data_IF_127375814176
#
_entry.id   IF_127375814176
#
_cell.length_a   1.000
_cell.length_b   1.000
_cell.length_c   1.000
_cell.angle_alpha   90.00
_cell.angle_beta   90.00
_cell.angle_gamma   90.00
#
_symmetry.space_group_name_H-M   'P 1'
#
loop_
_entity.id
_entity.type
_entity.pdbx_description
1 polymer ?
#
# COMPACT_ATOMS: atom_id res chain seq x y z
N UNK A 1 22.09 2.78 0.32
CA UNK A 1 20.42 2.87 1.84
C UNK A 1 21.15 3.82 2.27
N UNK A 2 20.33 5.26 3.05
CA UNK A 2 20.44 6.35 3.70
C UNK A 2 20.30 5.58 5.07
N UNK A 3 21.01 6.03 5.65
CA UNK A 3 20.94 5.73 7.50
C UNK A 3 19.79 5.79 8.31
N UNK A 4 18.97 6.68 8.12
CA UNK A 4 17.83 6.36 8.90
C UNK A 4 16.75 5.62 8.17
N UNK A 5 17.08 4.79 7.54
CA UNK A 5 15.97 3.01 7.02
C UNK A 5 16.45 2.73 8.07
N UNK A 6 17.44 2.25 8.61
CA UNK A 6 18.14 0.90 10.10
C UNK A 6 17.47 1.88 11.08
N UNK A 7 16.58 3.74 11.71
CA UNK A 7 16.46 3.81 12.72
C UNK A 7 15.08 3.73 13.30
N UNK A 8 14.46 3.44 12.13
CA UNK A 8 12.84 3.64 12.33
C UNK A 8 12.07 2.18 12.54
N UNK A 9 13.44 0.39 12.35
CA UNK A 9 12.76 -0.88 12.46
C UNK A 9 13.22 -0.83 13.92
N UNK A 10 14.22 -0.04 14.70
CA UNK A 10 15.18 -0.54 15.69
C UNK A 10 14.00 -0.01 17.27
N UNK A 11 13.18 0.98 16.88
CA UNK A 11 12.56 1.85 18.02
C UNK A 11 11.12 0.86 17.92
N UNK A 12 10.20 0.30 17.37
CA UNK A 12 8.84 -0.25 17.28
C UNK A 12 8.71 -1.66 18.10
N UNK A 13 10.26 -2.29 18.17
CA UNK A 13 10.51 -3.72 18.76
C UNK A 13 10.76 -3.59 20.18
N UNK A 14 11.73 -2.54 20.38
CA UNK A 14 12.85 -2.27 22.41
C UNK A 14 10.83 -1.89 23.06
N UNK A 15 9.34 -1.45 23.00
CA UNK A 15 8.40 -1.12 24.06
C UNK A 15 7.33 -2.26 24.44
N UNK A 16 7.84 -3.58 23.81
CA UNK A 16 6.75 -4.59 24.01
C UNK A 16 7.26 -5.32 25.08
N UNK A 17 8.33 -5.34 25.64
CA UNK A 17 8.86 -5.99 26.93
C UNK A 17 9.07 -6.08 28.15
N UNK A 18 8.55 -4.64 28.37
CA UNK A 18 8.43 -4.17 30.09
C UNK A 18 7.01 -3.95 30.40
N UNK A 19 6.45 -4.47 31.07
CA UNK A 19 5.41 -4.80 32.06
C UNK A 19 4.09 -5.11 31.87
N UNK A 20 4.34 -6.27 30.87
CA UNK A 20 2.86 -6.90 30.62
C UNK A 20 2.49 -7.76 31.79
N UNK A 21 3.05 -8.00 32.69
CA UNK A 21 2.59 -9.14 33.89
C UNK A 21 1.36 -8.79 34.90
N UNK A 22 1.53 -7.24 35.00
CA UNK A 22 0.13 -6.26 35.83
C UNK A 22 -0.70 -5.72 35.22
N UNK A 23 -0.99 -5.61 33.73
CA UNK A 23 -1.98 -5.29 33.14
C UNK A 23 -3.25 -5.86 32.89
N UNK A 24 -3.21 -6.87 33.00
CA UNK A 24 -3.95 -7.94 32.19
C UNK A 24 -5.55 -7.75 33.79
N UNK A 25 -5.29 -7.31 34.69
CA UNK A 25 -5.91 -7.73 36.02
C UNK A 25 -7.03 -6.58 36.43
N UNK A 26 -6.92 -5.93 35.31
CA UNK A 26 -8.18 -4.70 35.91
C UNK A 26 -9.21 -3.97 34.93
N UNK A 27 -8.84 -4.71 33.28
CA UNK A 27 -9.80 -4.60 32.51
C UNK A 27 -11.32 -4.19 32.61
N UNK A 28 -12.06 -3.35 32.45
CA UNK A 28 -14.05 -3.60 32.78
C UNK A 28 -14.44 -4.64 31.43
N UNK A 29 -14.57 -5.77 31.68
CA UNK A 29 -15.63 -5.94 31.08
C UNK A 29 -16.32 -5.25 29.61
N UNK A 30 -16.03 -5.47 28.40
CA UNK A 30 -16.45 -4.07 27.69
C UNK A 30 -18.36 -4.52 27.78
N UNK A 31 -18.94 -3.33 27.23
CA UNK A 31 -20.37 -3.23 27.61
C UNK A 31 -20.75 -3.70 26.23
N UNK A 32 -22.28 -4.37 26.17
CA UNK A 32 -22.85 -5.28 25.16
C UNK A 32 -22.68 -4.17 23.69
N UNK A 33 -22.69 -4.41 23.01
CA UNK A 33 -22.46 -4.00 21.67
C UNK A 33 -23.85 -3.15 21.21
N UNK A 34 -23.63 -1.35 21.22
CA UNK A 34 -24.91 -1.34 20.04
C UNK A 34 -25.67 -1.93 19.09
N UNK A 35 -26.90 -2.64 19.34
CA UNK A 35 -27.17 -3.30 18.11
C UNK A 35 -27.68 -2.04 17.38
N UNK A 36 -27.93 -3.01 15.77
CA UNK A 36 -28.52 -2.00 14.89
C UNK A 36 -27.44 -1.21 13.77
N UNK A 37 -27.42 -0.40 12.99
CA UNK A 37 -26.67 0.49 12.24
C UNK A 37 -25.98 1.61 12.79
N UNK A 38 -24.59 1.61 12.05
CA UNK A 38 -24.14 2.34 12.68
C UNK A 38 -23.12 3.01 11.17
N UNK A 39 -22.81 4.08 11.41
CA UNK A 39 -22.12 4.88 9.85
C UNK A 39 -21.26 5.72 10.47
N UNK A 40 -19.46 5.40 9.78
CA UNK A 40 -18.60 6.33 9.89
C UNK A 40 -17.94 6.71 8.68
N UNK A 41 -18.10 8.28 8.26
CA UNK A 41 -17.45 8.59 7.27
C UNK A 41 -16.37 9.61 7.78
N UNK A 42 -15.59 9.22 6.61
CA UNK A 42 -14.22 9.92 6.93
C UNK A 42 -13.80 10.82 5.39
N UNK A 43 -13.01 11.67 5.83
CA UNK A 43 -12.77 12.67 4.53
C UNK A 43 -11.29 12.92 5.34
N UNK A 44 -10.00 12.57 4.31
CA UNK A 44 -8.78 12.84 4.48
C UNK A 44 -8.24 13.71 3.43
N UNK A 45 -7.08 14.05 3.94
CA UNK A 45 -5.93 14.21 3.13
C UNK A 45 -4.79 13.49 2.99
N UNK A 46 -4.46 13.18 2.34
CA UNK A 46 -3.56 11.65 1.84
C UNK A 46 -1.93 12.28 1.50
N UNK A 47 -1.20 11.67 1.93
CA UNK A 47 0.40 11.51 1.45
C UNK A 47 0.67 10.35 1.23
N UNK A 48 1.17 10.18 0.02
CA UNK A 48 1.65 8.54 -0.29
C UNK A 48 2.96 9.03 -0.49
N UNK A 49 3.60 7.51 -0.53
CA UNK A 49 4.90 7.12 -1.07
C UNK A 49 5.54 6.48 -1.41
N UNK A 50 6.37 5.85 -2.87
CA UNK A 50 6.51 4.28 -3.43
C UNK A 50 6.12 4.51 -4.82
N UNK A 51 5.33 3.62 -5.45
CA UNK A 51 4.81 3.91 -6.93
C UNK A 51 4.80 5.53 -6.94
N UNK A 52 3.19 5.67 -5.87
CA UNK A 52 3.14 7.03 -6.12
C UNK A 52 3.23 8.09 -5.23
N UNK A 53 4.27 8.87 -5.26
CA UNK A 53 4.64 10.19 -4.13
C UNK A 53 3.54 11.49 -4.78
N UNK A 54 1.89 11.38 -3.69
CA UNK A 54 1.17 12.31 -4.41
C UNK A 54 0.63 13.19 -2.76
N UNK A 55 0.27 13.93 -3.19
CA UNK A 55 -0.69 14.82 -2.16
C UNK A 55 -2.14 14.94 -2.85
N UNK A 56 -3.17 14.20 -1.65
CA UNK A 56 -4.32 14.07 -2.43
C UNK A 56 -5.57 14.10 -1.45
N UNK A 57 -6.54 13.93 -1.99
CA UNK A 57 -7.63 14.09 -1.05
C UNK A 57 -8.05 12.49 -1.22
N UNK A 58 -8.56 11.81 -0.24
CA UNK A 58 -9.88 10.21 0.21
C UNK A 58 -10.90 10.65 0.85
N UNK A 59 -11.79 9.96 0.19
CA UNK A 59 -13.27 9.59 1.35
C UNK A 59 -13.54 8.38 1.36
N UNK A 60 -13.75 7.70 2.64
CA UNK A 60 -14.17 6.43 3.12
C UNK A 60 -15.37 6.51 3.86
N UNK A 61 -16.09 5.07 3.38
CA UNK A 61 -17.36 5.20 4.54
C UNK A 61 -17.40 3.81 4.67
N UNK A 62 -17.65 3.67 6.74
CA UNK A 62 -17.47 2.12 7.19
C UNK A 62 -18.77 1.69 7.65
N UNK A 63 -19.79 1.35 7.18
CA UNK A 63 -21.10 0.70 7.70
C UNK A 63 -21.08 -0.17 7.91
N UNK A 64 -22.02 -0.39 9.32
CA UNK A 64 -22.17 -1.52 10.06
C UNK A 64 -23.22 -1.60 10.50
N UNK A 65 -23.33 -3.08 10.46
CA UNK A 65 -24.50 -3.93 11.34
C UNK A 65 -24.11 -5.04 12.53
N UNK A 66 -24.65 -4.82 13.75
CA UNK A 66 -24.61 -5.54 14.71
C UNK A 66 -25.53 -6.04 15.41
N UNK A 67 -25.41 -7.39 14.94
CA UNK A 67 -26.70 -8.45 15.80
C UNK A 67 -25.96 -9.45 17.67
N UNK A 68 -27.12 -9.50 17.68
CA UNK A 68 -26.50 -9.89 19.21
C UNK A 68 -25.50 -11.08 18.98
N UNK A 69 -25.21 -12.18 17.89
CA UNK A 69 -23.91 -12.79 17.83
C UNK A 69 -23.41 -13.15 16.46
N UNK A 70 -23.67 -11.93 15.48
CA UNK A 70 -22.85 -11.63 14.33
C UNK A 70 -22.58 -10.06 13.94
N UNK A 71 -21.99 -9.73 12.96
CA UNK A 71 -21.77 -8.61 12.47
C UNK A 71 -21.31 -8.70 11.05
N UNK A 72 -21.66 -7.61 10.35
CA UNK A 72 -21.39 -6.86 9.19
C UNK A 72 -20.42 -5.86 9.16
N UNK A 73 -19.88 -5.93 8.26
CA UNK A 73 -19.02 -4.90 7.97
C UNK A 73 -19.07 -4.91 6.19
N UNK A 74 -19.04 -3.07 6.09
CA UNK A 74 -19.16 -2.78 5.00
C UNK A 74 -18.00 -1.74 4.82
N UNK A 75 -17.13 -1.12 4.18
CA UNK A 75 -16.17 -0.56 3.57
C UNK A 75 -15.94 -0.13 2.14
N UNK A 76 -15.87 1.14 1.99
CA UNK A 76 -15.73 1.92 0.82
C UNK A 76 -14.27 3.06 1.28
N UNK A 77 -13.73 3.30 0.24
CA UNK A 77 -12.67 3.58 -0.09
C UNK A 77 -12.20 4.27 -1.17
N UNK A 78 -12.11 5.51 -1.31
CA UNK A 78 -11.71 6.15 -2.49
C UNK A 78 -10.49 7.20 -2.54
N UNK A 79 -9.47 6.68 -2.94
CA UNK A 79 -8.21 7.91 -3.15
C UNK A 79 -8.29 8.37 -4.19
N UNK A 80 -8.21 9.84 -4.40
CA UNK A 80 -8.13 10.41 -5.39
C UNK A 80 -6.92 10.95 -5.59
N UNK A 81 -5.64 10.90 -6.60
CA UNK A 81 -4.50 11.10 -6.77
C UNK A 81 -4.50 11.63 -7.89
N UNK A 82 -3.68 12.49 -8.73
CA UNK A 82 -3.19 12.81 -9.29
C UNK A 82 -1.77 12.81 -10.04
N UNK A 83 -1.26 12.18 -10.85
CA UNK A 83 -0.08 11.04 -10.92
C UNK A 83 0.37 11.30 -12.80
N UNK A 84 1.18 11.66 -12.99
CA UNK A 84 1.98 11.14 -13.73
C UNK A 84 3.42 10.30 -13.58
N UNK A 85 3.33 8.85 -14.18
CA UNK A 85 4.21 8.14 -14.32
C UNK A 85 5.72 7.81 -15.30
N UNK A 86 6.10 8.89 -15.71
CA UNK A 86 7.16 8.95 -16.75
C UNK A 86 8.33 8.62 -16.13
N UNK A 87 8.27 7.35 -15.28
CA UNK A 87 9.34 6.40 -15.23
C UNK A 87 10.40 6.20 -16.33
N UNK A 88 11.18 6.12 -16.27
CA UNK A 88 12.40 5.80 -17.43
C UNK A 88 13.42 5.07 -17.00
N UNK A 89 14.28 4.40 -18.21
CA UNK A 89 15.68 4.15 -17.65
C UNK A 89 16.82 5.08 -18.13
N UNK A 90 17.23 5.59 -17.39
CA UNK A 90 18.46 6.42 -17.90
C UNK A 90 20.01 5.41 -18.25
N UNK A 91 20.57 5.77 -19.51
CA UNK A 91 21.90 5.56 -19.38
C UNK A 91 22.83 6.04 -18.79
N UNK A 92 23.91 4.81 -18.19
CA UNK A 92 24.65 5.33 -17.25
C UNK A 92 25.64 7.05 -18.38
N UNK A 93 26.12 8.04 -17.45
CA UNK A 93 26.99 8.64 -17.98
C UNK A 93 27.95 8.67 -18.29
N UNK A 94 29.21 9.24 -19.64
CA UNK A 94 30.36 9.13 -19.70
C UNK A 94 30.45 7.91 -20.83
N UNK A 95 30.03 7.61 -21.30
CA UNK A 95 29.61 6.50 -22.29
C UNK A 95 29.83 7.49 -23.73
N UNK A 96 30.74 7.24 -24.49
CA UNK A 96 31.02 7.78 -26.11
C UNK A 96 30.41 6.65 -27.59
N UNK A 97 29.92 7.53 -28.32
CA UNK A 97 29.56 6.91 -29.69
C UNK A 97 28.96 7.77 -30.83
N UNK A 98 29.22 7.16 -31.98
CA UNK A 98 29.07 8.10 -33.01
C UNK A 98 27.96 8.59 -33.59
N UNK A 99 27.95 9.54 -34.04
CA UNK A 99 26.52 10.24 -34.27
C UNK A 99 25.79 9.62 -35.54
N UNK A 100 24.51 9.19 -35.13
CA UNK A 100 23.94 8.57 -35.83
C UNK A 100 24.10 6.77 -35.21
N UNK A 101 24.64 6.54 -34.51
CA UNK A 101 25.05 5.18 -33.60
C UNK A 101 24.30 5.15 -32.18
N UNK A 102 24.31 4.33 -31.45
CA UNK A 102 23.70 4.24 -30.05
C UNK A 102 25.09 3.77 -29.18
N UNK A 103 24.95 3.83 -28.12
CA UNK A 103 25.73 2.79 -27.00
C UNK A 103 25.85 1.45 -27.13
N UNK A 104 26.78 0.67 -27.23
CA UNK A 104 26.69 -0.89 -27.00
C UNK A 104 26.48 -1.18 -25.74
N UNK A 105 25.43 -2.12 -25.11
CA UNK A 105 25.23 -2.48 -23.81
C UNK A 105 25.44 -1.49 -22.70
N UNK A 106 24.47 -0.25 -23.02
CA UNK A 106 24.69 0.50 -21.40
C UNK A 106 24.21 0.00 -20.52
N UNK A 107 24.89 0.20 -19.42
CA UNK A 107 24.39 0.09 -18.22
C UNK A 107 23.59 1.23 -17.95
N UNK A 108 22.28 1.04 -17.42
CA UNK A 108 20.65 1.89 -17.20
C UNK A 108 20.44 1.65 -15.98
N UNK A 109 19.70 2.72 -15.12
CA UNK A 109 19.27 3.19 -13.98
C UNK A 109 17.81 3.78 -14.28
N UNK A 110 16.99 3.12 -13.36
CA UNK A 110 15.42 3.42 -13.67
C UNK A 110 16.04 4.84 -12.49
N UNK A 111 14.92 5.76 -13.42
CA UNK A 111 14.66 7.21 -12.77
C UNK A 111 13.32 7.15 -12.71
N UNK A 112 12.83 7.83 -11.48
CA UNK A 112 11.57 7.80 -11.28
C UNK A 112 11.55 9.69 -10.85
N UNK A 113 10.62 10.15 -11.80
CA UNK A 113 10.69 11.43 -11.72
C UNK A 113 9.55 12.40 -10.65
N UNK A 114 9.83 13.46 -10.17
CA UNK A 114 8.87 13.80 -8.77
C UNK A 114 7.47 14.06 -9.72
N UNK A 115 6.22 13.11 -9.29
CA UNK A 115 5.08 12.90 -9.68
C UNK A 115 4.45 13.93 -9.69
N UNK A 116 3.74 14.04 -11.14
CA UNK A 116 3.13 14.72 -11.40
C UNK A 116 1.57 13.99 -11.41
N UNK A 117 0.36 13.91 -11.13
CA UNK A 117 -1.02 14.02 -10.88
C UNK A 117 -1.52 13.31 -11.54
N UNK A 118 -2.49 12.19 -11.41
CA UNK A 118 -3.50 11.59 -11.98
C UNK A 118 -3.96 9.79 -11.25
N UNK A 119 -4.14 9.26 -10.12
CA UNK A 119 -4.21 8.16 -10.07
C UNK A 119 -5.50 7.90 -8.91
N UNK A 120 -6.34 6.83 -9.10
CA UNK A 120 -7.55 6.67 -8.07
C UNK A 120 -7.21 5.33 -7.68
N UNK A 121 -6.91 4.82 -6.57
CA UNK A 121 -7.30 3.99 -5.67
C UNK A 121 -8.88 3.79 -5.10
N UNK A 122 -9.12 2.79 -5.36
CA UNK A 122 -11.25 1.91 -4.81
C UNK A 122 -10.89 0.28 -4.21
N UNK A 123 -11.46 0.79 -3.25
CA UNK A 123 -11.63 -0.39 -2.36
C UNK A 123 -13.09 -0.57 -2.02
N UNK A 124 -13.88 -1.75 -1.89
CA UNK A 124 -15.22 -2.14 -1.70
C UNK A 124 -14.69 -3.11 -0.77
N UNK A 125 -15.67 -3.54 0.52
CA UNK A 125 -14.87 -4.73 1.21
C UNK A 125 -16.05 -4.89 1.93
N UNK A 126 -17.02 -5.96 1.51
CA UNK A 126 -17.64 -6.96 2.68
C UNK A 126 -17.52 -7.80 3.46
N UNK A 127 -17.73 -7.49 4.87
CA UNK A 127 -17.72 -8.79 5.53
C UNK A 127 -18.54 -9.11 6.86
N UNK A 128 -18.59 -10.65 7.30
CA UNK A 128 -19.76 -10.87 7.94
C UNK A 128 -18.94 -12.14 8.73
N UNK A 129 -19.29 -11.69 10.38
CA UNK A 129 -18.23 -12.64 11.31
C UNK A 129 -19.90 -12.41 11.95
N UNK A 130 -19.56 -14.19 12.37
CA UNK A 130 -20.69 -14.87 13.88
C UNK A 130 -20.04 -15.11 14.64
N UNK A 131 -20.24 -15.17 15.76
CA UNK A 131 -19.39 -15.55 16.94
C UNK A 131 -19.85 -17.41 17.28
N UNK A 132 -19.41 -17.89 17.24
CA UNK A 132 -19.87 -19.74 17.72
C UNK A 132 -19.87 -19.21 19.40
N UNK A 133 -18.38 -18.76 19.71
CA UNK A 133 -18.45 -18.66 21.56
C UNK A 133 -17.83 -17.10 21.89
N UNK A 134 -17.75 -17.04 22.64
CA UNK A 134 -17.35 -15.22 23.03
C UNK A 134 -15.81 -15.22 22.29
N UNK A 135 -15.30 -16.27 22.46
CA UNK A 135 -13.74 -16.03 22.30
C UNK A 135 -13.43 -16.23 21.10
N UNK A 136 -14.60 -17.15 20.41
CA UNK A 136 -14.22 -17.73 18.91
C UNK A 136 -15.74 -17.47 18.03
N UNK A 137 -15.22 -16.87 16.86
CA UNK A 137 -16.20 -16.98 15.50
C UNK A 137 -15.53 -17.53 14.36
N UNK A 138 -16.51 -17.49 13.29
CA UNK A 138 -16.18 -18.24 11.82
C UNK A 138 -16.57 -16.89 11.35
N UNK A 139 -15.85 -15.77 10.40
CA UNK A 139 -15.80 -14.75 9.22
C UNK A 139 -16.05 -16.09 7.68
N UNK A 140 -16.61 -14.46 7.27
CA UNK A 140 -16.29 -14.67 5.53
C UNK A 140 -16.26 -13.07 4.88
N UNK A 141 -15.95 -12.82 3.65
CA UNK A 141 -15.85 -11.59 3.16
C UNK A 141 -15.67 -11.88 1.81
N UNK A 142 -15.85 -10.59 1.16
CA UNK A 142 -15.49 -10.23 -0.35
C UNK A 142 -14.88 -8.68 -0.57
N UNK A 143 -14.20 -8.47 -1.36
CA UNK A 143 -13.56 -7.25 -1.63
C UNK A 143 -13.20 -6.94 -2.92
N UNK A 144 -13.05 -6.09 -4.15
CA UNK A 144 -13.01 -5.91 -4.87
C UNK A 144 -11.94 -4.65 -4.80
N UNK A 145 -10.56 -4.30 -5.04
CA UNK A 145 -10.15 -3.16 -4.82
C UNK A 145 -9.19 -2.62 -6.95
N UNK A 146 -9.22 -1.71 -6.82
CA UNK A 146 -8.02 -1.05 -8.30
C UNK A 146 -7.38 -0.37 -7.90
N UNK A 147 -5.94 0.05 -8.37
CA UNK A 147 -5.16 0.52 -7.73
C UNK A 147 -4.50 0.73 -8.79
N UNK A 148 -4.75 2.15 -9.52
CA UNK A 148 -3.04 1.91 -10.91
C UNK A 148 -2.00 1.99 -10.69
N UNK A 149 -1.76 2.99 -9.59
CA UNK A 149 -0.47 3.08 -8.76
C UNK A 149 0.52 1.99 -9.05
N UNK A 150 -0.16 0.99 -8.40
CA UNK A 150 0.41 -0.90 -8.17
C UNK A 150 0.10 -1.12 -9.55
N UNK A 151 -0.32 -1.08 -10.31
CA UNK A 151 -0.50 -1.69 -11.73
C UNK A 151 -2.00 -2.92 -12.06
N UNK A 152 -2.92 -2.62 -10.64
CA UNK A 152 -4.02 -3.42 -10.49
C UNK A 152 -5.02 -2.68 -10.70
N UNK A 153 -5.15 -3.38 -12.16
CA UNK A 153 -7.08 -2.86 -12.46
C UNK A 153 -7.73 -3.19 -12.08
N UNK A 154 -8.19 -4.64 -11.75
CA UNK A 154 -9.21 -4.99 -10.84
C UNK A 154 -8.47 -6.56 -9.85
N UNK A 155 -8.88 -6.24 -8.52
CA UNK A 155 -8.67 -7.33 -7.90
C UNK A 155 -9.77 -7.99 -6.64
N UNK A 156 -10.19 -8.96 -7.18
CA UNK A 156 -11.43 -9.82 -6.78
C UNK A 156 -11.06 -10.78 -5.49
N UNK A 157 -11.46 -10.29 -4.17
CA UNK A 157 -10.83 -11.52 -3.19
C UNK A 157 -12.28 -11.82 -2.02
N UNK A 158 -12.61 -12.88 -2.10
CA UNK A 158 -13.14 -13.83 -1.76
C UNK A 158 -12.96 -14.64 -0.18
N UNK A 159 -13.52 -14.96 0.97
CA UNK A 159 -12.65 -15.40 1.74
C UNK A 159 -13.06 -15.70 3.06
N UNK A 160 -12.95 -17.01 3.35
CA UNK A 160 -13.47 -17.71 4.64
C UNK A 160 -12.66 -18.08 5.22
N UNK A 161 -12.53 -18.25 6.59
CA UNK A 161 -12.06 -18.67 7.91
C UNK A 161 -12.75 -18.62 9.04
N UNK A 162 -11.74 -18.42 10.64
CA UNK A 162 -11.70 -18.27 11.92
C UNK A 162 -11.59 -17.74 12.55
N UNK A 163 -11.36 -17.02 13.66
CA UNK A 163 -10.62 -16.27 14.52
C UNK A 163 -11.04 -16.38 15.83
N UNK A 164 -9.92 -15.85 16.84
CA UNK A 164 -9.99 -16.12 18.28
C UNK A 164 -10.08 -14.14 18.80
N UNK A 165 -10.99 -13.72 19.57
CA UNK A 165 -10.50 -12.78 20.39
C UNK A 165 -10.08 -13.05 21.82
N UNK A 166 -8.78 -12.54 22.09
CA UNK A 166 -7.98 -12.50 23.08
C UNK A 166 -8.18 -12.08 24.07
N UNK A 167 -8.46 -10.56 23.43
CA UNK A 167 -8.76 -9.49 24.72
C UNK A 167 -9.93 -8.92 23.65
N UNK A 168 -11.00 -8.49 24.55
CA UNK A 168 -12.16 -7.74 24.29
C UNK A 168 -12.65 -6.69 25.47
N UNK A 169 -12.00 -6.17 25.85
CA UNK A 169 -12.46 -4.97 26.86
C UNK A 169 -13.10 -3.83 26.37
N UNK A 170 -13.22 -2.97 27.22
CA UNK A 170 -13.68 -1.40 26.72
C UNK A 170 -11.88 -0.39 26.47
N UNK A 171 -11.10 -1.27 26.98
CA UNK A 171 -10.07 -0.59 26.89
C UNK A 171 -9.00 -0.60 26.22
N UNK A 172 -8.85 -2.66 25.18
CA UNK A 172 -8.41 -3.13 24.72
C UNK A 172 -9.16 -4.28 23.87
N UNK A 173 -8.84 -3.81 22.75
CA UNK A 173 -9.36 -5.25 21.77
C UNK A 173 -8.02 -5.78 20.91
N UNK A 174 -8.03 -7.05 20.88
CA UNK A 174 -7.14 -8.12 20.11
C UNK A 174 -7.63 -9.29 19.70
N UNK A 175 -8.06 -9.53 18.13
CA UNK A 175 -8.53 -10.24 17.37
C UNK A 175 -7.64 -10.74 16.41
N UNK A 176 -7.56 -11.83 16.35
CA UNK A 176 -7.05 -12.78 15.12
C UNK A 176 -7.82 -13.62 14.20
N UNK A 177 -7.15 -13.52 12.69
CA UNK A 177 -8.51 -14.38 12.11
C UNK A 177 -7.11 -14.96 11.03
N UNK A 178 -7.39 -16.17 10.79
CA UNK A 178 -7.06 -17.28 9.61
C UNK A 178 -7.91 -17.99 8.44
N UNK A 179 -8.00 -18.10 7.63
CA UNK A 179 -8.51 -18.84 6.37
C UNK A 179 -7.91 -19.07 5.44
N UNK A 180 -8.83 -19.31 4.03
CA UNK A 180 -8.61 -19.41 2.84
C UNK A 180 -9.38 -18.26 2.21
N UNK A 181 -8.24 -17.78 1.06
CA UNK A 181 -8.73 -17.03 0.17
C UNK A 181 -9.17 -17.68 -1.31
N UNK A 182 -9.44 -17.00 -2.15
CA UNK A 182 -9.07 -17.14 -3.74
C UNK A 182 -9.33 -15.50 -3.86
N UNK A 183 -8.19 -15.30 -4.80
CA UNK A 183 -8.25 -14.26 -6.12
C UNK A 183 -8.22 -14.34 -7.37
N UNK A 184 -9.27 -13.76 -7.63
CA UNK A 184 -8.92 -13.19 -9.18
C UNK A 184 -8.33 -11.98 -9.25
N UNK A 185 -7.34 -11.73 -10.00
CA UNK A 185 -7.19 -10.46 -10.54
C UNK A 185 -6.51 -10.20 -11.76
N UNK A 186 -6.38 -8.57 -12.14
CA UNK A 186 -6.11 -8.03 -13.46
C UNK A 186 -5.27 -7.08 -13.04
N UNK A 187 -4.24 -7.47 -13.92
CA UNK A 187 -3.14 -6.46 -13.64
C UNK A 187 -2.72 -5.56 -15.33
N UNK A 188 -2.57 -4.40 -15.08
CA UNK A 188 -2.19 -3.43 -16.40
C UNK A 188 -1.44 -4.30 -17.51
N UNK A 189 -0.14 -4.64 -17.05
CA UNK A 189 0.26 -5.50 -17.71
C UNK A 189 0.40 -7.01 -17.65
N UNK A 190 0.08 -8.24 -18.21
CA UNK A 190 -0.18 -9.37 -18.29
C UNK A 190 1.42 -9.95 -17.35
N UNK A 191 1.75 -10.64 -16.11
CA UNK A 191 2.81 -11.21 -16.08
C UNK A 191 2.33 -12.60 -16.67
N UNK A 192 3.43 -13.18 -17.24
CA UNK A 192 3.02 -14.77 -17.88
C UNK A 192 3.50 -15.86 -16.68
N UNK A 193 4.40 -15.01 -15.79
CA UNK A 193 4.76 -15.88 -14.44
C UNK A 193 4.05 -15.62 -13.61
N UNK A 194 3.06 -15.33 -13.27
CA UNK A 194 2.80 -14.79 -11.89
C UNK A 194 0.69 -15.62 -12.81
N UNK A 195 0.11 -15.98 -11.41
CA UNK A 195 -1.09 -16.76 -11.32
C UNK A 195 -1.91 -15.37 -11.32
N UNK A 196 -2.94 -15.42 -12.56
CA UNK A 196 -4.07 -14.29 -12.32
C UNK A 196 -4.77 -15.12 -11.15
N UNK A 197 -5.60 -16.13 -11.28
CA UNK A 197 -6.70 -16.70 -10.28
C UNK A 197 -5.53 -17.55 -9.43
N UNK A 198 -5.97 -17.96 -8.47
CA UNK A 198 -5.18 -18.63 -6.97
C UNK A 198 -6.01 -18.77 -5.48
N UNK A 199 -6.00 -20.08 -5.49
CA UNK A 199 -6.20 -19.99 -3.81
C UNK A 199 -5.37 -19.83 -2.82
N UNK A 200 -5.45 -19.15 -2.14
CA UNK A 200 -4.77 -18.32 -0.97
C UNK A 200 -4.58 -18.46 0.75
N UNK A 201 -3.76 -18.41 1.42
CA UNK A 201 -3.78 -18.84 2.56
C UNK A 201 -4.03 -17.27 3.20
N UNK A 202 -4.99 -17.21 3.87
CA UNK A 202 -5.10 -15.75 5.05
C UNK A 202 -4.90 -15.36 6.28
N UNK A 203 -3.64 -14.96 6.77
CA UNK A 203 -3.91 -14.28 8.28
C UNK A 203 -4.12 -12.63 8.54
N UNK A 204 -4.68 -12.39 9.82
CA UNK A 204 -4.95 -10.97 9.90
C UNK A 204 -5.17 -11.11 11.32
N UNK A 205 -4.41 -9.66 11.99
CA UNK A 205 -5.21 -9.13 13.48
C UNK A 205 -5.71 -7.83 13.69
N UNK A 206 -6.77 -7.34 14.27
CA UNK A 206 -6.87 -6.40 14.49
C UNK A 206 -6.67 -5.96 15.95
N UNK A 207 -5.64 -4.77 16.10
CA UNK A 207 -5.58 -4.74 17.80
C UNK A 207 -6.10 -3.35 18.09
N UNK A 208 -6.43 -3.02 19.07
CA UNK A 208 -7.15 -1.44 19.46
C UNK A 208 -6.83 -1.36 20.77
N UNK A 209 -6.54 0.17 21.32
CA UNK A 209 -6.23 0.47 22.75
C UNK A 209 -6.51 1.64 23.00
N UNK A 210 -7.72 1.87 23.97
CA UNK A 210 -7.75 3.53 24.02
C UNK A 210 -6.91 3.68 25.15
N UNK A 211 -6.31 5.04 25.23
CA UNK A 211 -5.64 5.20 26.35
C UNK A 211 -5.93 6.11 27.16
N UNK A 212 -6.82 6.76 26.81
CA UNK A 212 -7.59 7.55 27.70
C UNK A 212 -9.51 8.09 26.83
N UNK A 213 -10.27 8.64 27.68
CA UNK A 213 -11.36 8.61 27.04
C UNK A 213 -11.88 9.64 25.50
N UNK A 214 -10.38 9.75 25.11
CA UNK A 214 -10.16 10.71 23.84
C UNK A 214 -9.62 10.14 23.25
N UNK A 215 -8.23 9.23 23.31
CA UNK A 215 -7.54 8.96 22.24
C UNK A 215 -7.62 7.35 22.34
N UNK A 216 -7.73 6.82 21.22
CA UNK A 216 -7.50 5.42 20.51
C UNK A 216 -6.43 5.11 19.30
N UNK A 217 -5.98 4.43 19.98
CA UNK A 217 -4.85 3.84 19.12
C UNK A 217 -5.54 2.22 18.42
N UNK A 218 -4.83 2.19 17.07
CA UNK A 218 -5.48 1.36 16.36
C UNK A 218 -4.74 0.66 15.41
N UNK A 219 -4.37 -0.46 15.38
CA UNK A 219 -3.10 -1.28 14.41
C UNK A 219 -4.44 -2.60 13.74
N UNK A 220 -3.98 -2.69 12.57
CA UNK A 220 -4.48 -4.15 11.78
C UNK A 220 -3.29 -4.22 11.11
N UNK A 221 -3.69 -5.46 10.46
CA UNK A 221 -2.15 -6.39 9.80
C UNK A 221 -3.52 -7.34 9.22
N UNK A 222 -2.95 -7.06 7.71
CA UNK A 222 -3.59 -8.44 6.86
C UNK A 222 -2.51 -9.16 5.72
N UNK A 223 -2.10 -10.49 5.60
CA UNK A 223 -1.89 -11.20 4.54
C UNK A 223 -2.13 -12.08 4.27
N UNK A 224 -1.96 -11.75 2.43
CA UNK A 224 -2.87 -13.00 1.83
C UNK A 224 -1.51 -13.32 0.78
N UNK A 225 -1.05 -14.58 1.08
CA UNK A 225 -0.30 -15.70 0.26
C UNK A 225 -0.81 -17.04 -0.69
N UNK A 226 -0.33 -16.52 -1.69
CA UNK A 226 -0.43 -17.92 -2.76
C UNK A 226 -0.33 -18.93 -2.68
N UNK A 227 -1.33 -20.17 -2.39
CA UNK A 227 -0.81 -21.40 -2.12
C UNK A 227 0.01 -22.29 -3.18
N UNK A 228 0.17 -21.85 -4.38
CA UNK A 228 0.93 -22.43 -5.40
C UNK A 228 2.04 -21.85 -5.56
N UNK A 229 2.22 -20.13 -5.66
CA UNK A 229 4.03 -19.77 -5.84
C UNK A 229 3.31 -18.70 -4.33
N UNK A 230 4.69 -19.44 -3.35
CA UNK A 230 4.91 -18.89 -2.11
C UNK A 230 5.66 -17.57 -1.93
N UNK A 231 5.88 -17.09 -3.36
CA UNK A 231 6.67 -16.06 -3.57
C UNK A 231 5.53 -14.60 -3.68
N UNK A 232 4.45 -15.24 -3.96
CA UNK A 232 3.24 -14.36 -4.36
C UNK A 232 2.26 -14.41 -2.79
N UNK A 233 2.88 -12.89 -2.40
CA UNK A 233 2.50 -12.36 -1.47
C UNK A 233 2.24 -11.43 -0.80
N UNK A 234 1.17 -10.90 -0.31
CA UNK A 234 0.81 -9.38 0.20
C UNK A 234 0.42 -9.11 1.67
N UNK A 235 1.36 -8.15 1.94
CA UNK A 235 1.03 -7.41 3.27
C UNK A 235 0.35 -5.89 3.03
N UNK A 236 -0.62 -5.79 4.20
CA UNK A 236 -1.36 -4.70 4.13
C UNK A 236 -1.20 -4.30 5.68
N UNK A 237 -0.82 -3.68 6.29
CA UNK A 237 -0.60 -2.94 7.83
C UNK A 237 -1.14 -1.39 7.83
N UNK A 238 -1.72 -1.35 8.75
CA UNK A 238 -2.47 0.00 9.20
C UNK A 238 -2.04 0.14 10.58
N UNK A 239 -0.86 1.52 10.74
CA UNK A 239 -1.68 1.74 12.33
C UNK A 239 -2.36 3.48 12.67
N UNK A 240 -2.98 3.36 13.17
CA UNK A 240 -3.85 5.05 13.18
C UNK A 240 -3.85 5.42 14.65
N UNK A 241 -3.86 6.50 14.98
CA UNK A 241 -4.27 7.46 15.91
C UNK A 241 -5.32 8.15 15.90
N UNK A 242 -6.42 8.11 16.61
CA UNK A 242 -7.64 8.70 16.78
C UNK A 242 -7.53 9.71 18.13
N UNK A 243 -7.93 10.96 17.99
CA UNK A 243 -8.05 11.63 18.98
C UNK A 243 -9.48 12.41 18.53
N UNK A 244 -10.21 12.34 19.59
CA UNK A 244 -11.76 12.91 19.45
C UNK A 244 -11.80 14.36 19.97
N UNK A 245 -11.63 15.06 19.08
CA UNK A 245 -12.27 16.61 19.26
C UNK A 245 -13.43 17.32 19.84
N UNK A 246 -14.68 16.80 19.57
CA UNK A 246 -16.21 17.36 19.91
C UNK A 246 -16.85 15.44 20.07
N UNK A 247 -18.32 15.39 20.55
CA UNK A 247 -18.77 14.06 20.53
C UNK A 247 -18.80 13.32 19.18
N UNK A 248 -18.75 14.04 18.22
CA UNK A 248 -19.08 13.31 16.57
C UNK A 248 -17.96 13.70 16.01
N UNK A 249 -16.84 14.25 16.26
CA UNK A 249 -15.91 14.83 15.26
C UNK A 249 -14.46 14.11 16.09
N UNK A 250 -13.40 13.58 15.14
CA UNK A 250 -12.08 13.02 15.96
C UNK A 250 -11.12 13.56 14.69
N UNK A 251 -9.79 13.51 15.21
CA UNK A 251 -8.89 13.68 14.11
C UNK A 251 -8.63 12.47 14.17
N UNK A 252 -7.98 11.93 12.89
CA UNK A 252 -7.12 10.25 12.79
C UNK A 252 -5.89 10.71 11.75
N UNK A 253 -4.71 10.36 12.58
CA UNK A 253 -3.69 10.24 11.80
C UNK A 253 -3.65 8.79 11.75
N UNK A 254 -3.01 8.13 10.49
CA UNK A 254 -3.14 6.65 9.97
C UNK A 254 -1.63 6.82 9.01
N UNK A 255 -0.62 5.71 9.33
CA UNK A 255 0.40 5.16 8.32
C UNK A 255 -0.09 3.97 7.56
N UNK A 256 -0.03 3.84 6.40
CA UNK A 256 -0.64 2.14 5.91
C UNK A 256 0.80 2.04 4.84
N UNK A 257 0.73 0.64 5.15
CA UNK A 257 2.18 0.22 4.19
C UNK A 257 1.18 -0.82 3.51
N UNK A 258 1.39 -0.40 2.12
CA UNK A 258 1.31 -1.78 1.27
C UNK A 258 2.09 -2.96 0.48
N UNK A 259 2.42 -3.97 0.74
CA UNK A 259 4.14 -4.67 0.58
C UNK A 259 2.96 -5.95 -0.56
N UNK A 260 3.93 -5.93 -1.04
CA UNK A 260 3.37 -7.04 -3.06
C UNK A 260 5.05 -7.63 -2.89
N UNK A 261 5.13 -9.07 -2.54
CA UNK A 261 6.28 -9.50 -3.01
C UNK A 261 6.90 -9.70 -4.31
N UNK A 262 6.06 -9.89 -5.20
CA UNK A 262 5.61 -9.44 -6.66
C UNK A 262 4.98 -8.66 -7.08
N UNK A 263 5.10 -7.13 -7.41
CA UNK A 263 4.20 -6.81 -7.87
C UNK A 263 4.25 -6.61 -9.47
N UNK A 264 2.97 -5.98 -9.67
CA UNK A 264 2.57 -5.85 -11.31
C UNK A 264 3.88 -5.38 -11.87
N UNK A 265 4.16 -5.99 -13.58
CA UNK A 265 5.03 -5.23 -14.46
C UNK A 265 4.38 -4.30 -14.68
N UNK A 266 5.62 -3.42 -15.46
CA UNK A 266 5.39 -2.23 -16.22
C UNK A 266 6.32 -2.18 -17.43
N UNK A 267 5.76 -2.16 -18.91
CA UNK A 267 6.35 -2.71 -19.66
C UNK A 267 6.90 -1.37 -20.56
N UNK A 268 7.42 -0.94 -21.81
CA UNK A 268 8.01 -0.44 -22.88
C UNK A 268 8.01 0.96 -21.79
N UNK A 269 8.80 1.05 -21.03
CA UNK A 269 9.36 2.22 -19.87
C UNK A 269 10.70 2.79 -21.04
N UNK A 270 10.78 3.73 -21.40
CA UNK A 270 11.70 4.56 -22.07
C UNK A 270 13.03 4.43 -21.95
N UNK A 271 14.21 3.81 -22.82
CA UNK A 271 15.55 3.87 -22.63
C UNK A 271 16.07 4.90 -22.85
N UNK A 272 16.60 6.38 -21.78
CA UNK A 272 16.63 7.73 -22.26
C UNK A 272 18.17 7.67 -22.41
N UNK A 273 18.95 8.27 -23.06
CA UNK A 273 20.44 8.96 -23.30
C UNK A 273 19.85 10.24 -23.68
N UNK A 274 20.55 11.01 -22.19
CA UNK A 274 20.80 12.15 -21.84
C UNK A 274 22.60 12.58 -22.68
N UNK A 275 22.46 13.30 -23.90
CA UNK A 275 23.76 13.56 -24.46
C UNK A 275 24.19 14.65 -24.78
N UNK A 276 25.76 15.22 -24.75
CA UNK A 276 25.83 16.64 -25.27
C UNK A 276 26.95 15.63 -26.87
N UNK A 277 26.72 16.55 -27.67
CA UNK A 277 27.38 16.38 -28.76
C UNK A 277 28.86 16.66 -29.00
N UNK A 278 30.08 16.11 -28.86
CA UNK A 278 31.42 16.79 -28.64
C UNK A 278 31.82 16.68 -30.58
N UNK A 279 32.17 17.76 -30.86
CA UNK A 279 32.82 18.19 -31.90
C UNK A 279 34.54 18.13 -31.30
N UNK A 280 35.74 17.81 -31.59
CA UNK A 280 36.55 17.76 -31.41
C UNK A 280 37.36 18.93 -32.42
N UNK A 281 37.16 18.93 -33.26
CA UNK A 281 38.01 19.88 -34.15
C UNK A 281 37.10 21.63 -33.86
N UNK A 282 36.00 21.36 -34.05
CA UNK A 282 35.04 22.29 -34.02
C UNK A 282 34.61 22.95 -35.33
N UNK A 283 34.86 21.69 -36.36
CA UNK A 283 34.48 22.16 -37.68
C UNK A 283 33.19 21.25 -37.45
N UNK A 284 32.16 21.42 -38.20
CA UNK A 284 30.53 20.57 -38.10
C UNK A 284 30.94 20.15 -39.28
N UNK A 285 30.60 18.70 -39.20
CA UNK A 285 30.29 17.50 -40.48
C UNK A 285 31.72 16.90 -40.71
N UNK A 286 33.34 17.49 -40.07
CA UNK A 286 34.05 16.73 -39.99
C UNK A 286 34.57 15.66 -40.03
N UNK A 287 33.19 14.24 -39.56
CA UNK A 287 33.17 13.28 -39.31
C UNK A 287 33.67 12.90 -38.12
N UNK A 288 33.76 13.25 -37.29
CA UNK A 288 34.98 12.81 -35.85
C UNK A 288 33.97 13.55 -34.70
N UNK A 289 32.78 13.83 -35.13
CA UNK A 289 31.85 14.28 -33.90
C UNK A 289 31.32 12.93 -33.04
N UNK A 290 30.83 13.33 -32.07
CA UNK A 290 30.43 11.93 -31.14
C UNK A 290 29.20 12.46 -30.18
N UNK A 291 28.74 11.29 -29.72
CA UNK A 291 27.78 11.88 -28.52
C UNK A 291 28.32 11.43 -27.05
N UNK A 292 28.34 12.30 -26.15
CA UNK A 292 28.89 11.90 -24.93
C UNK A 292 27.14 11.98 -24.01
N UNK A 293 27.57 10.66 -23.13
CA UNK A 293 25.85 10.44 -22.41
C UNK A 293 26.68 11.68 -21.09
N UNK A 294 25.71 11.97 -20.46
CA UNK A 294 24.72 12.72 -19.64
C UNK A 294 24.79 12.35 -18.29
N UNK A 295 24.91 12.51 -17.23
CA UNK A 295 23.94 12.10 -15.90
C UNK A 295 22.82 13.25 -15.66
N UNK A 296 22.58 14.86 -16.41
CA UNK A 296 21.57 15.65 -16.32
C UNK A 296 21.75 16.77 -18.05
N UNK A 297 21.03 17.51 -18.14
CA UNK A 297 21.11 18.01 -19.13
C UNK A 297 21.30 17.63 -20.43
N UNK A 298 21.77 18.70 -21.58
CA UNK A 298 21.80 17.94 -22.91
C UNK A 298 20.69 17.54 -23.44
N UNK A 299 20.74 17.31 -24.71
CA UNK A 299 19.68 16.37 -25.39
C UNK A 299 19.07 15.11 -25.28
N UNK A 300 18.39 14.99 -25.34
CA UNK A 300 17.19 13.29 -25.06
C UNK A 300 17.06 12.66 -26.35
N UNK A 301 17.62 11.68 -25.94
CA UNK A 301 17.55 10.22 -26.63
C UNK A 301 16.44 9.36 -26.48
N UNK A 302 16.08 8.73 -27.13
CA UNK A 302 14.91 7.20 -26.86
C UNK A 302 16.15 6.73 -27.76
N UNK A 303 16.49 5.30 -27.21
CA UNK A 303 17.42 4.24 -27.54
C UNK A 303 16.41 3.12 -27.95
N UNK A 304 15.25 3.19 -26.93
CA UNK A 304 14.45 2.06 -27.41
C UNK A 304 13.08 2.10 -25.85
N UNK A 305 13.13 0.64 -25.65
CA UNK A 305 12.12 0.53 -24.32
C UNK A 305 12.53 -0.63 -23.60
N UNK A 306 12.24 -1.11 -22.44
CA UNK A 306 12.55 -2.28 -21.36
C UNK A 306 11.90 -2.15 -20.27
N UNK A 307 11.29 -3.33 -19.56
CA UNK A 307 10.65 -3.97 -18.80
C UNK A 307 10.72 -3.09 -17.23
N UNK A 308 10.20 -2.86 -16.42
CA UNK A 308 10.70 -2.86 -15.00
C UNK A 308 9.31 -3.89 -14.12
N UNK A 309 9.07 -4.30 -12.96
CA UNK A 309 8.49 -4.40 -11.76
C UNK A 309 8.31 -2.82 -10.89
N UNK A 310 6.97 -2.69 -10.78
CA UNK A 310 6.77 -1.72 -10.24
C UNK A 310 7.21 -1.74 -8.60
N UNK A 311 7.32 -0.64 -7.55
CA UNK A 311 7.93 -1.10 -6.35
C UNK A 311 7.38 -2.06 -5.35
N UNK A 312 7.92 -2.88 -4.82
CA UNK A 312 7.62 -3.89 -3.67
C UNK A 312 6.52 -3.15 -2.51
N UNK A 313 6.69 -1.85 -1.94
CA UNK A 313 5.99 -1.28 -0.68
C UNK A 313 5.43 0.10 -1.77
N UNK A 314 4.54 0.23 -1.04
CA UNK A 314 3.61 1.43 -1.25
C UNK A 314 3.58 2.07 0.31
N UNK A 315 3.61 3.57 0.71
CA UNK A 315 3.52 3.78 2.06
C UNK A 315 2.22 4.94 1.73
N UNK A 316 1.55 4.99 3.06
CA UNK A 316 0.13 6.07 2.78
C UNK A 316 -0.23 6.41 3.86
N UNK A 317 0.32 7.68 4.08
CA UNK A 317 -0.07 8.61 5.72
C UNK A 317 -0.62 9.30 4.79
N UNK A 318 -2.12 9.27 5.93
CA UNK A 318 -3.01 10.09 6.19
C UNK A 318 -3.74 11.01 7.48
N UNK A 319 -4.39 12.17 7.18
CA UNK A 319 -4.70 12.76 8.42
C UNK A 319 -6.27 13.05 7.95
N UNK A 320 -7.03 12.29 9.06
CA UNK A 320 -8.27 12.58 8.43
C UNK A 320 -9.83 13.17 9.42
N UNK A 321 -10.46 13.52 9.29
CA UNK A 321 -11.30 14.15 9.92
C UNK A 321 -12.05 13.73 9.73
N UNK A 322 -12.79 12.77 11.10
CA UNK A 322 -13.59 11.33 11.37
C UNK A 322 -14.70 12.12 11.60
N UNK A 323 -15.99 12.18 11.36
CA UNK A 323 -17.80 12.07 11.25
C UNK A 323 -18.29 10.87 11.70
N UNK A 324 -18.61 11.01 13.27
CA UNK A 324 -19.77 10.05 13.61
C UNK A 324 -21.43 10.66 13.28
N UNK A 325 -21.98 9.51 12.50
CA UNK A 325 -23.23 9.54 12.75
C UNK A 325 -24.69 8.40 13.55
#
# INVERSE_FOLDING_TARGET
MPWWQRSVAMCLVGWLGAGLEDVWAQDKPKEPPKLGWSNSADLSLVVTAGNSAAKTWGFSDDLRHVWKNARFKFEANIVRSDKSDDRFFQVAPGLEFPVGGAPVNPATSLVKPDPTLDVGTYLLRGSYERSITPRFFWNTGASWDRNDDAGILHRYIVHAGVGNRWADTERRRFVTSYGISYTDREEEEPDPEKDRRFAGARLGWDYMEKFNAGTTFDHKFATNANLSDPRDYSIDTTSALTVAMATRVSLKVSLQWLYENEPALESDLDVIALVELINPDGIAGSGDEFFRTLSSGGSKFVLGSADARKDKLDTIFKTTLVLKF
#
